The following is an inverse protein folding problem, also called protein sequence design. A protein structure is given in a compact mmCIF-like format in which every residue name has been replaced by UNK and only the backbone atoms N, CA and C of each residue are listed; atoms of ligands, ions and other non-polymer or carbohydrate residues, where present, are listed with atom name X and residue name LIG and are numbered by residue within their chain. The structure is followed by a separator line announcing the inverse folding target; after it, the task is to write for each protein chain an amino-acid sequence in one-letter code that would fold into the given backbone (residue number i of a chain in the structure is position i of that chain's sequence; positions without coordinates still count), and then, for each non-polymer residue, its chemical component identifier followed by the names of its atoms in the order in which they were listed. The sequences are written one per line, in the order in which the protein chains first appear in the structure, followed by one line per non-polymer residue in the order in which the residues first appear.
data_IF_898479899273
#
_entry.id   IF_898479899273
#
_cell.length_a   1.000
_cell.length_b   1.000
_cell.length_c   1.000
_cell.angle_alpha   90.00
_cell.angle_beta   90.00
_cell.angle_gamma   90.00
#
_symmetry.space_group_name_H-M   'P 1'
#
loop_
_entity.id
_entity.type
_entity.pdbx_description
1 polymer ?
#
# COMPACT_ATOMS: atom_id res chain seq x y z
N UNK A 1 8.16 -46.43 -7.17
CA UNK A 1 9.43 -46.25 -7.48
C UNK A 1 9.65 -45.17 -8.45
N UNK A 2 10.11 -43.83 -8.96
CA UNK A 2 10.09 -43.52 -10.30
C UNK A 2 11.52 -44.45 -10.74
N UNK A 3 11.85 -45.12 -11.93
CA UNK A 3 12.72 -46.02 -12.66
C UNK A 3 14.02 -44.86 -13.34
N UNK A 4 15.01 -45.30 -12.16
CA UNK A 4 16.27 -44.31 -12.99
C UNK A 4 16.86 -44.28 -14.15
N UNK A 5 16.31 -45.93 -14.55
CA UNK A 5 17.23 -46.13 -16.17
C UNK A 5 15.49 -45.31 -16.84
N UNK A 6 15.10 -45.62 -17.22
CA UNK A 6 13.81 -44.86 -17.70
C UNK A 6 13.89 -43.08 -17.97
N UNK A 7 13.90 -42.62 -16.72
CA UNK A 7 14.57 -40.97 -16.57
C UNK A 7 15.61 -40.97 -16.95
N UNK A 8 16.93 -41.30 -16.66
CA UNK A 8 18.08 -41.20 -17.87
C UNK A 8 17.83 -41.25 -19.03
N UNK A 9 17.26 -41.95 -19.43
CA UNK A 9 17.17 -42.01 -21.24
C UNK A 9 16.02 -41.49 -21.90
N UNK A 10 15.34 -40.67 -20.81
CA UNK A 10 14.46 -39.84 -21.59
C UNK A 10 15.60 -38.31 -21.42
N UNK A 11 15.74 -37.91 -20.55
CA UNK A 11 16.44 -36.61 -20.32
C UNK A 11 17.88 -36.66 -21.26
N UNK A 12 18.36 -37.87 -21.56
CA UNK A 12 19.27 -38.35 -22.82
C UNK A 12 18.83 -38.32 -24.10
N UNK A 13 17.81 -38.86 -24.43
CA UNK A 13 16.69 -38.28 -26.32
C UNK A 13 16.44 -36.76 -26.01
N UNK A 14 16.66 -36.36 -25.03
CA UNK A 14 16.67 -35.02 -25.08
C UNK A 14 17.73 -34.17 -25.52
N UNK A 15 19.30 -34.73 -25.89
CA UNK A 15 20.23 -34.17 -26.12
C UNK A 15 21.15 -33.75 -25.08
N UNK A 16 20.45 -34.18 -23.69
CA UNK A 16 21.48 -32.93 -22.44
C UNK A 16 22.62 -34.03 -22.27
N UNK A 17 23.51 -32.88 -21.69
CA UNK A 17 25.13 -33.89 -21.85
C UNK A 17 25.01 -34.44 -20.01
N UNK A 18 25.71 -35.67 -19.76
CA UNK A 18 25.88 -36.32 -18.49
C UNK A 18 25.99 -35.34 -16.99
N UNK A 19 26.53 -34.42 -17.38
CA UNK A 19 26.69 -33.38 -15.80
C UNK A 19 25.76 -33.06 -15.98
N UNK A 20 24.50 -32.86 -16.74
CA UNK A 20 23.79 -32.39 -16.36
C UNK A 20 22.19 -33.03 -16.11
N UNK A 21 22.35 -34.26 -16.37
CA UNK A 21 21.39 -35.57 -16.60
C UNK A 21 21.58 -36.02 -15.44
N UNK A 22 23.22 -35.65 -14.14
CA UNK A 22 23.62 -36.32 -12.86
C UNK A 22 22.77 -34.56 -12.23
N UNK A 23 22.41 -33.65 -12.44
CA UNK A 23 22.37 -32.97 -11.71
C UNK A 23 20.74 -32.82 -11.39
N UNK A 24 19.73 -33.15 -12.15
CA UNK A 24 18.20 -33.38 -12.65
C UNK A 24 18.02 -34.37 -11.68
N UNK A 25 19.07 -35.61 -11.77
CA UNK A 25 18.88 -36.45 -11.23
C UNK A 25 18.85 -36.84 -9.79
N UNK A 26 20.09 -35.89 -9.29
CA UNK A 26 20.28 -35.66 -7.46
C UNK A 26 18.75 -35.01 -7.47
N UNK A 27 18.74 -34.18 -8.12
CA UNK A 27 17.52 -32.94 -7.53
C UNK A 27 16.27 -33.73 -7.31
N UNK A 28 15.51 -34.77 -8.23
CA UNK A 28 14.94 -35.76 -7.91
C UNK A 28 14.78 -36.43 -7.17
N UNK A 29 16.06 -36.83 -6.23
CA UNK A 29 15.88 -37.06 -4.96
C UNK A 29 17.03 -38.88 -5.05
N UNK A 30 17.55 -38.97 -6.57
CA UNK A 30 18.09 -40.23 -6.72
C UNK A 30 19.25 -40.13 -6.16
N UNK A 31 19.72 -41.04 -5.47
CA UNK A 31 21.54 -40.84 -4.84
C UNK A 31 22.31 -41.29 -5.95
N UNK A 32 23.47 -40.95 -5.65
CA UNK A 32 24.68 -39.86 -6.81
C UNK A 32 25.17 -41.00 -7.16
N UNK A 33 25.84 -42.10 -6.38
CA UNK A 33 26.36 -43.13 -6.76
C UNK A 33 25.37 -43.92 -7.78
N UNK A 34 24.23 -44.14 -7.70
CA UNK A 34 23.44 -45.17 -8.64
C UNK A 34 23.08 -44.54 -9.21
N UNK A 35 23.22 -43.37 -9.51
CA UNK A 35 23.03 -42.59 -10.90
C UNK A 35 24.30 -42.15 -11.83
N UNK A 36 25.56 -41.92 -10.89
CA UNK A 36 26.80 -42.74 -11.89
C UNK A 36 27.26 -43.90 -12.36
N UNK A 37 26.75 -45.06 -11.62
CA UNK A 37 27.08 -46.15 -11.45
C UNK A 37 26.26 -46.01 -13.17
N UNK A 38 25.25 -46.22 -13.00
CA UNK A 38 24.21 -46.31 -14.01
C UNK A 38 24.21 -45.48 -15.83
N UNK A 39 24.76 -44.59 -15.66
CA UNK A 39 25.55 -43.42 -16.54
C UNK A 39 26.55 -44.21 -17.21
N UNK A 40 27.25 -44.92 -16.35
CA UNK A 40 28.60 -45.59 -16.20
C UNK A 40 28.36 -46.75 -17.62
N UNK A 41 27.22 -47.88 -16.95
CA UNK A 41 27.04 -49.09 -17.23
C UNK A 41 26.14 -48.96 -18.74
N UNK A 42 25.31 -47.56 -18.65
CA UNK A 42 24.94 -47.20 -20.39
C UNK A 42 25.74 -46.86 -21.27
N UNK A 43 26.93 -46.53 -20.60
CA UNK A 43 28.09 -45.64 -21.53
C UNK A 43 29.03 -47.00 -22.17
N UNK A 44 28.81 -47.93 -20.99
CA UNK A 44 29.80 -49.07 -21.50
C UNK A 44 29.03 -50.17 -22.51
N UNK A 45 29.28 -49.63 -23.94
CA UNK A 45 29.09 -50.30 -25.16
C UNK A 45 30.06 -51.25 -25.28
N UNK A 46 30.21 -52.40 -25.49
CA UNK A 46 31.71 -53.56 -25.48
C UNK A 46 32.69 -53.12 -26.77
N UNK A 47 33.38 -51.95 -26.36
CA UNK A 47 34.00 -51.84 -27.19
C UNK A 47 35.44 -52.88 -26.49
N UNK A 48 35.57 -54.21 -27.21
CA UNK A 48 36.79 -55.09 -26.90
C UNK A 48 38.56 -54.04 -26.57
N UNK A 49 38.76 -54.34 -25.70
CA UNK A 49 40.22 -53.86 -25.41
C UNK A 49 41.34 -55.07 -25.19
N UNK A 50 41.87 -55.35 -26.24
CA UNK A 50 43.83 -56.21 -25.69
C UNK A 50 43.99 -55.84 -24.81
N UNK A 51 44.86 -56.86 -24.00
CA UNK A 51 45.28 -56.37 -23.03
C UNK A 51 47.09 -56.74 -23.89
N UNK A 52 47.51 -55.43 -23.41
CA UNK A 52 49.64 -55.21 -23.44
C UNK A 52 49.99 -54.58 -22.14
N UNK A 53 50.63 -55.65 -21.97
CA UNK A 53 51.38 -55.34 -20.40
C UNK A 53 53.06 -54.27 -21.07
N UNK A 54 53.04 -53.50 -20.30
CA UNK A 54 54.27 -52.61 -20.89
C UNK A 54 54.45 -51.70 -19.61
N UNK A 55 55.57 -51.34 -18.74
CA UNK A 55 56.42 -51.12 -17.72
C UNK A 55 56.14 -49.80 -17.54
N UNK A 56 55.78 -48.71 -16.54
CA UNK A 56 55.99 -47.60 -16.27
C UNK A 56 57.31 -47.14 -16.09
N UNK A 57 57.85 -45.42 -16.71
CA UNK A 57 58.62 -44.57 -16.16
C UNK A 57 57.58 -43.94 -14.58
N UNK A 58 58.27 -43.52 -13.54
CA UNK A 58 57.80 -42.82 -12.73
C UNK A 58 57.61 -41.20 -13.46
N UNK A 59 56.67 -40.65 -13.94
CA UNK A 59 56.33 -39.15 -14.04
C UNK A 59 55.89 -37.98 -12.68
N UNK A 60 56.98 -36.96 -12.47
CA UNK A 60 56.69 -35.83 -11.56
C UNK A 60 54.87 -35.95 -11.41
N UNK A 61 54.50 -36.24 -10.39
CA UNK A 61 53.11 -35.62 -9.73
C UNK A 61 52.97 -33.85 -10.29
N UNK A 62 52.37 -33.65 -11.18
CA UNK A 62 51.85 -32.01 -10.87
C UNK A 62 50.67 -32.13 -10.08
N UNK A 63 50.57 -31.31 -9.03
CA UNK A 63 49.08 -31.65 -8.77
C UNK A 63 48.82 -31.02 -9.29
N UNK A 64 47.45 -31.53 -9.71
CA UNK A 64 46.54 -31.64 -10.42
C UNK A 64 45.20 -30.40 -9.37
N UNK A 65 45.19 -29.93 -9.49
CA UNK A 65 44.22 -28.87 -8.76
C UNK A 65 43.07 -29.38 -9.41
N UNK A 66 41.95 -29.90 -8.35
CA UNK A 66 40.90 -30.11 -8.82
C UNK A 66 39.61 -29.22 -10.27
N UNK A 67 39.50 -29.98 -10.77
CA UNK A 67 38.53 -28.91 -11.60
C UNK A 67 37.39 -28.29 -10.98
N UNK A 68 37.07 -29.29 -9.97
CA UNK A 68 35.92 -28.88 -8.93
C UNK A 68 35.85 -27.26 -7.90
N UNK A 69 37.55 -27.39 -7.52
CA UNK A 69 37.96 -26.06 -6.97
C UNK A 69 37.07 -24.42 -7.44
N UNK A 70 37.89 -24.63 -9.12
CA UNK A 70 37.44 -23.39 -9.56
C UNK A 70 35.85 -23.54 -10.07
N UNK A 71 35.31 -24.37 -10.22
CA UNK A 71 33.70 -24.35 -10.48
C UNK A 71 33.76 -23.80 -9.37
N UNK A 72 33.53 -24.18 -8.20
CA UNK A 72 33.09 -23.67 -6.28
C UNK A 72 33.44 -21.90 -6.56
N UNK A 73 35.08 -21.98 -6.59
CA UNK A 73 35.06 -20.19 -6.39
C UNK A 73 34.11 -19.07 -7.64
N UNK A 74 34.00 -19.96 -8.64
CA UNK A 74 33.17 -19.51 -9.41
C UNK A 74 31.44 -18.59 -9.51
N UNK A 75 31.16 -20.52 -9.00
CA UNK A 75 29.70 -19.81 -7.99
C UNK A 75 29.93 -19.25 -6.43
N UNK A 76 30.72 -19.26 -6.09
CA UNK A 76 30.72 -18.43 -4.71
C UNK A 76 31.21 -17.05 -5.44
N UNK A 77 31.76 -16.67 -6.41
CA UNK A 77 32.03 -15.17 -6.67
C UNK A 77 30.76 -14.64 -7.38
N UNK A 78 29.84 -15.46 -7.94
CA UNK A 78 29.15 -15.25 -8.13
C UNK A 78 27.78 -15.24 -7.04
N UNK A 79 27.61 -16.11 -6.19
CA UNK A 79 26.90 -15.74 -5.09
C UNK A 79 27.16 -14.80 -4.54
N UNK A 80 28.08 -14.17 -4.20
CA UNK A 80 28.15 -12.99 -3.45
C UNK A 80 27.95 -11.85 -3.98
N UNK A 81 28.61 -12.04 -5.63
CA UNK A 81 28.08 -10.87 -6.16
C UNK A 81 26.30 -10.49 -6.41
N UNK A 82 25.51 -11.74 -6.72
CA UNK A 82 24.19 -11.15 -6.69
C UNK A 82 23.61 -11.31 -5.15
N UNK A 83 24.55 -11.91 -3.79
CA UNK A 83 23.72 -10.80 -2.30
C UNK A 83 24.20 -10.05 -2.29
N UNK A 84 25.57 -8.97 -2.84
CA UNK A 84 25.59 -7.86 -2.37
C UNK A 84 24.42 -7.27 -3.28
N UNK A 85 24.19 -7.33 -4.60
CA UNK A 85 22.67 -6.52 -5.56
C UNK A 85 21.14 -7.43 -5.02
N UNK A 86 21.56 -8.12 -4.16
CA UNK A 86 19.53 -7.96 -3.74
C UNK A 86 20.27 -7.33 -2.05
N UNK A 87 21.25 -6.95 -1.54
CA UNK A 87 21.18 -6.16 -0.23
C UNK A 87 21.27 -5.03 -0.31
N UNK A 88 21.92 -4.08 -1.63
CA UNK A 88 21.72 -2.84 -2.56
C UNK A 88 20.00 -2.65 -2.50
N UNK A 89 19.97 -3.64 -3.20
CA UNK A 89 18.12 -4.19 -3.85
C UNK A 89 17.10 -3.53 -2.36
N UNK A 90 16.89 -4.23 -1.36
CA UNK A 90 16.87 -4.15 0.11
C UNK A 90 16.92 -3.11 0.28
N UNK A 91 18.24 -2.33 0.71
CA UNK A 91 18.60 -1.20 1.62
C UNK A 91 17.56 -0.17 0.72
N UNK A 92 17.88 -0.19 -0.50
CA UNK A 92 16.67 1.21 -1.42
C UNK A 92 15.40 1.08 -0.87
N UNK A 93 14.58 0.11 -1.18
CA UNK A 93 13.19 -0.38 -1.19
C UNK A 93 13.16 0.08 1.00
N UNK A 94 13.94 -0.16 1.95
CA UNK A 94 13.85 0.09 3.14
C UNK A 94 13.93 1.62 2.99
N UNK A 95 15.31 2.24 2.27
CA UNK A 95 15.33 3.76 2.27
C UNK A 95 13.77 4.25 1.30
N UNK A 96 13.26 3.47 0.82
CA UNK A 96 11.91 4.19 0.21
C UNK A 96 11.14 4.36 1.16
N UNK A 97 11.06 3.29 2.11
CA UNK A 97 9.39 3.10 2.87
C UNK A 97 9.72 4.33 4.17
N UNK A 98 11.59 4.33 4.69
CA UNK A 98 11.48 5.24 5.58
C UNK A 98 11.20 6.66 5.42
N UNK A 99 11.46 7.04 4.21
CA UNK A 99 10.84 8.44 3.64
C UNK A 99 9.71 8.33 2.94
N UNK A 100 9.18 7.40 2.82
CA UNK A 100 7.61 7.45 3.05
C UNK A 100 6.52 7.62 4.56
N UNK A 101 7.33 7.05 5.53
CA UNK A 101 7.08 6.85 6.62
C UNK A 101 7.21 8.24 7.13
N UNK A 102 8.56 8.67 7.39
CA UNK A 102 8.30 10.76 7.08
C UNK A 102 7.25 11.41 6.60
N UNK A 103 7.08 11.14 5.19
CA UNK A 103 5.83 11.56 4.57
C UNK A 103 4.71 11.58 5.06
N UNK A 104 4.43 10.53 5.72
CA UNK A 104 2.75 10.10 6.55
C UNK A 104 2.85 10.50 7.78
N UNK A 105 4.05 10.49 8.61
CA UNK A 105 4.20 11.59 9.53
C UNK A 105 4.15 12.91 9.65
N UNK A 106 4.59 13.80 9.10
CA UNK A 106 4.27 15.13 8.42
C UNK A 106 2.93 15.26 8.04
N UNK A 107 1.94 14.62 7.11
CA UNK A 107 0.75 14.64 7.05
C UNK A 107 -0.57 14.20 8.04
N UNK A 108 0.13 13.48 8.65
CA UNK A 108 -0.38 13.10 10.02
C UNK A 108 -0.29 14.47 11.25
N UNK A 109 0.46 15.31 11.58
CA UNK A 109 1.19 16.30 12.11
C UNK A 109 0.14 17.52 11.91
N UNK A 110 -0.09 17.51 10.13
CA UNK A 110 -0.81 18.99 9.52
C UNK A 110 -2.60 18.14 9.92
N UNK A 111 -2.47 17.27 9.29
CA UNK A 111 -4.05 17.18 9.77
C UNK A 111 -4.34 16.98 11.30
N UNK A 112 -3.40 16.83 12.18
CA UNK A 112 -4.05 16.97 13.72
C UNK A 112 -4.33 18.04 13.81
N UNK A 113 -2.95 18.91 13.46
CA UNK A 113 -2.88 20.57 13.47
C UNK A 113 -4.43 21.17 12.62
N UNK A 114 -4.65 20.74 12.09
CA UNK A 114 -6.07 20.68 10.95
C UNK A 114 -7.35 21.10 11.51
N UNK A 115 -7.57 19.28 12.44
CA UNK A 115 -8.34 19.08 13.21
C UNK A 115 -8.48 20.02 14.11
N UNK A 116 -7.89 20.31 14.59
CA UNK A 116 -7.16 21.45 16.30
C UNK A 116 -7.62 23.00 15.68
N UNK A 117 -7.56 23.18 14.40
CA UNK A 117 -7.92 24.85 13.83
C UNK A 117 -8.90 24.90 13.33
N UNK A 118 -9.97 23.75 13.28
CA UNK A 118 -11.08 23.67 12.95
C UNK A 118 -12.17 23.64 13.74
N UNK A 119 -11.98 22.53 14.67
CA UNK A 119 -12.60 23.08 16.55
C UNK A 119 -12.60 24.04 17.10
N UNK A 120 -11.17 25.11 17.17
CA UNK A 120 -11.27 25.96 17.43
C UNK A 120 -12.34 26.94 16.65
N UNK A 121 -12.13 26.66 15.28
CA UNK A 121 -13.39 27.93 14.75
C UNK A 121 -14.77 27.73 14.41
N UNK A 122 -15.02 26.26 15.33
CA UNK A 122 -16.19 25.48 15.12
C UNK A 122 -16.73 25.94 16.60
N UNK A 123 -15.62 26.14 17.74
CA UNK A 123 -16.33 26.65 19.25
C UNK A 123 -16.66 28.11 18.49
N UNK A 124 -15.96 29.03 17.42
CA UNK A 124 -16.03 30.43 17.72
C UNK A 124 -17.43 30.92 16.69
N UNK A 125 -17.60 29.97 15.83
CA UNK A 125 -18.61 30.01 15.14
C UNK A 125 -20.15 30.08 15.95
N UNK A 126 -19.72 28.70 16.59
CA UNK A 126 -20.89 28.48 17.69
C UNK A 126 -21.14 29.28 19.28
N UNK A 127 -20.21 29.89 19.51
CA UNK A 127 -20.79 31.24 20.60
C UNK A 127 -21.01 32.36 19.34
N UNK A 128 -20.49 32.66 18.32
CA UNK A 128 -21.16 33.96 17.47
C UNK A 128 -22.70 33.62 17.40
N UNK A 129 -22.74 32.10 16.51
CA UNK A 129 -24.40 32.14 16.36
C UNK A 129 -25.08 31.92 17.71
N UNK A 130 -24.89 31.90 19.12
CA UNK A 130 -25.60 31.17 19.86
C UNK A 130 -25.70 33.07 20.63
N UNK A 131 -24.59 34.11 20.11
CA UNK A 131 -25.14 35.58 20.39
C UNK A 131 -25.52 36.14 19.60
N UNK A 132 -25.77 35.65 18.25
CA UNK A 132 -26.71 36.32 17.07
C UNK A 132 -28.38 35.47 17.33
N UNK A 133 -28.11 34.63 18.56
CA UNK A 133 -29.81 33.79 18.77
C UNK A 133 -30.07 35.12 19.34
N UNK A 134 -29.17 35.09 20.64
CA UNK A 134 -29.92 35.61 21.88
C UNK A 134 -29.99 37.34 21.42
N UNK A 135 -29.18 37.97 20.71
CA UNK A 135 -29.80 39.45 20.38
C UNK A 135 -30.87 39.17 19.15
N UNK A 136 -31.47 38.06 18.74
CA UNK A 136 -32.47 38.08 17.75
C UNK A 136 -33.60 38.17 18.62
N UNK A 137 -33.75 36.90 19.71
CA UNK A 137 -34.50 36.97 20.71
C UNK A 137 -34.65 38.28 21.56
N UNK A 138 -33.87 38.58 21.87
CA UNK A 138 -33.83 40.01 22.64
C UNK A 138 -34.90 41.17 21.70
N UNK A 139 -33.93 41.55 20.67
CA UNK A 139 -35.31 42.17 19.70
C UNK A 139 -36.26 41.85 19.14
N UNK A 140 -36.81 40.37 19.50
CA UNK A 140 -38.20 39.79 18.67
C UNK A 140 -38.84 40.13 20.07
N UNK A 141 -38.36 40.57 21.36
CA UNK A 141 -39.07 40.74 23.01
C UNK A 141 -39.34 42.21 22.80
N UNK A 142 -38.50 42.97 22.15
CA UNK A 142 -38.53 44.34 22.33
C UNK A 142 -39.43 44.64 20.97
N UNK A 143 -39.79 43.88 19.99
CA UNK A 143 -41.00 44.03 18.80
C UNK A 143 -42.24 43.72 19.71
N UNK A 144 -42.10 42.84 20.38
CA UNK A 144 -43.07 42.07 21.29
C UNK A 144 -43.63 43.75 21.97
N UNK A 145 -43.10 44.29 22.47
CA UNK A 145 -43.04 45.28 23.65
C UNK A 145 -43.76 46.66 23.07
N UNK A 146 -42.99 46.87 21.86
CA UNK A 146 -43.34 48.12 21.16
C UNK A 146 -44.78 47.81 20.28
N UNK A 147 -45.25 46.15 20.18
CA UNK A 147 -46.33 45.86 19.44
C UNK A 147 -47.44 46.36 19.97
N UNK A 148 -47.14 45.78 21.07
CA UNK A 148 -48.09 45.81 22.47
C UNK A 148 -48.74 47.34 22.63
N UNK A 149 -47.63 48.21 22.66
CA UNK A 149 -47.70 49.44 22.56
C UNK A 149 -48.67 50.03 21.97
N UNK A 150 -48.19 49.98 20.40
CA UNK A 150 -49.18 49.84 19.43
C UNK A 150 -50.51 49.57 19.10
N UNK A 151 -50.73 48.48 19.87
CA UNK A 151 -51.47 48.01 19.92
C UNK A 151 -52.88 48.64 21.06
N UNK A 152 -52.41 49.36 22.41
CA UNK A 152 -52.51 50.00 23.03
C UNK A 152 -53.21 51.41 22.30
N UNK A 153 -52.36 52.31 21.59
CA UNK A 153 -52.91 53.07 20.50
C UNK A 153 -53.59 52.89 19.98
N UNK A 154 -53.62 52.05 19.12
CA UNK A 154 -54.63 51.73 18.30
C UNK A 154 -56.23 51.26 18.79
N UNK A 155 -56.21 50.86 19.98
CA UNK A 155 -57.66 50.73 21.07
C UNK A 155 -57.78 52.06 21.32
N UNK A 156 -57.08 52.43 21.50
CA UNK A 156 -57.50 53.95 22.02
C UNK A 156 -57.69 55.14 20.77
N UNK A 157 -57.18 54.97 19.75
CA UNK A 157 -56.93 56.06 18.49
C UNK A 157 -58.33 55.61 18.20
N UNK A 158 -59.06 54.34 17.14
CA UNK A 158 -59.58 53.76 16.56
C UNK A 158 -60.97 53.98 17.00
N UNK A 159 -61.49 54.00 18.09
CA UNK A 159 -62.76 54.56 18.48
C UNK A 159 -63.13 56.04 18.18
N UNK A 160 -62.09 56.71 18.25
CA UNK A 160 -62.21 58.32 18.29
C UNK A 160 -62.42 58.58 17.32
N UNK A 161 -61.24 58.07 16.20
CA UNK A 161 -61.06 58.65 14.66
C UNK A 161 -62.71 58.02 14.29
N UNK A 162 -63.47 56.62 14.48
CA UNK A 162 -64.62 56.20 14.18
C UNK A 162 -65.71 57.51 14.71
N UNK A 163 -66.04 57.60 15.71
CA UNK A 163 -67.00 58.74 16.17
C UNK A 163 -66.38 60.58 15.47
N UNK A 164 -65.47 60.87 15.14
CA UNK A 164 -65.19 61.72 14.45
C UNK A 164 -65.65 62.04 12.77
N UNK A 165 -65.43 60.78 12.37
CA UNK A 165 -65.71 60.80 11.09
C UNK A 165 -67.17 60.62 10.59
N UNK A 166 -67.65 60.14 12.21
CA UNK A 166 -69.55 59.68 11.98
C UNK A 166 -70.12 61.09 12.29
N UNK A 167 -69.42 62.20 13.15
CA UNK A 167 -69.47 63.69 13.33
C UNK A 167 -69.41 64.39 12.02
N UNK A 168 -68.27 64.14 11.48
CA UNK A 168 -68.44 64.44 10.10
C UNK A 168 -69.25 64.34 9.07
N UNK A 169 -69.49 62.92 9.08
CA UNK A 169 -70.76 62.71 8.31
C UNK A 169 -72.11 62.98 8.78
N UNK A 170 -72.38 63.45 9.88
CA UNK A 170 -73.40 64.48 9.84
C UNK A 170 -73.31 65.94 9.99
N UNK A 171 -72.77 66.55 10.01
CA UNK A 171 -72.31 68.03 9.29
C UNK A 171 -72.22 68.00 8.42
N UNK A 172 -72.04 67.34 7.47
CA UNK A 172 -72.01 67.28 5.93
C UNK A 172 -73.66 67.12 5.49
N UNK A 173 -73.80 65.99 6.46
CA UNK A 173 -75.36 65.56 5.80
C UNK A 173 -76.62 67.19 6.13
N UNK A 174 -76.02 67.96 7.38
CA UNK A 174 -76.70 69.05 8.26
C UNK A 174 -76.60 70.25 6.63
N UNK A 175 -75.10 70.12 6.61
CA UNK A 175 -75.18 70.90 5.20
C UNK A 175 -75.63 71.14 3.82
N UNK A 176 -76.24 70.05 3.57
CA UNK A 176 -76.93 69.66 2.14
C UNK A 176 -78.10 69.79 2.26
N UNK A 177 -78.84 70.42 3.31
CA UNK A 177 -80.43 70.80 3.24
C UNK A 177 -80.48 72.72 3.30
#
# INVERSE_FOLDING_TARGET
MADIAAETQQLRSQGLPDPMIMKELTEKGFPPEQVHAHLSQMDATPTAIPPSMGAMPPMPSHASSTPHDQMYSRIEEVTETLIDEKWDQLIGEVRKIVEWKTQIEMKQRDLENTLTKLKEDFGTLHKGVLGKLDSYDGRMQDVGTELKAVGKVFKDVVPVFVENVKELGRLKDGIKK
#
